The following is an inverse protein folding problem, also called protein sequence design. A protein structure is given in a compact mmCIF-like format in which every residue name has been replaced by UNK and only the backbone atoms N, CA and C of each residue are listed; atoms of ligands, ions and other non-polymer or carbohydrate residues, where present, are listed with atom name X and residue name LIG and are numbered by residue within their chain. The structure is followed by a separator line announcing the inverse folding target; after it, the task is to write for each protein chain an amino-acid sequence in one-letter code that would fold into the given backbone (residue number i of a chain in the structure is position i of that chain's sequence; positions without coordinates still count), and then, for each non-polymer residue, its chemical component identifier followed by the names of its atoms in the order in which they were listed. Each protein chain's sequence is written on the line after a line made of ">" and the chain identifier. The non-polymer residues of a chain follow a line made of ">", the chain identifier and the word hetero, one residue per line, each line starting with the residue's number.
data_IF_480206198195
#
_entry.id   IF_480206198195
#
_cell.length_a   1.000
_cell.length_b   1.000
_cell.length_c   1.000
_cell.angle_alpha   90.00
_cell.angle_beta   90.00
_cell.angle_gamma   90.00
#
_symmetry.space_group_name_H-M   'P 1'
#
loop_
_entity.id
_entity.type
_entity.pdbx_description
1 polymer ?
#
# COMPACT_ATOMS: atom_id res chain seq x y z
N UNK A 1 21.80 8.92 -17.82
CA UNK A 1 20.85 9.95 -17.24
C UNK A 1 20.96 11.43 -16.99
N UNK A 2 22.41 11.64 -16.09
CA UNK A 2 22.59 13.35 -16.16
C UNK A 2 23.10 13.85 -17.44
N UNK A 3 23.85 12.95 -18.35
CA UNK A 3 23.69 13.33 -19.90
C UNK A 3 22.02 13.73 -20.16
N UNK A 4 21.36 13.41 -20.35
CA UNK A 4 19.93 13.56 -20.59
C UNK A 4 19.63 14.82 -20.10
N UNK A 5 20.08 15.19 -18.74
CA UNK A 5 19.45 15.60 -17.65
C UNK A 5 20.64 17.19 -18.41
N UNK A 6 21.69 17.44 -18.88
CA UNK A 6 22.65 18.43 -19.04
C UNK A 6 21.72 18.91 -20.54
N UNK A 7 21.68 18.04 -21.75
CA UNK A 7 21.23 18.03 -22.47
C UNK A 7 19.67 18.63 -22.53
N UNK A 8 19.20 18.53 -21.72
CA UNK A 8 17.67 19.27 -21.59
C UNK A 8 17.83 20.86 -21.46
N UNK A 9 18.56 20.83 -20.34
CA UNK A 9 19.16 21.88 -19.54
C UNK A 9 19.40 23.30 -20.81
N UNK A 10 20.66 22.46 -21.48
CA UNK A 10 21.24 23.26 -22.41
C UNK A 10 20.40 23.59 -23.21
N UNK A 11 19.60 22.91 -24.19
CA UNK A 11 17.99 23.28 -25.02
C UNK A 11 17.29 24.38 -24.22
N UNK A 12 17.11 23.89 -23.16
CA UNK A 12 16.42 25.11 -22.50
C UNK A 12 16.76 26.41 -22.64
N UNK A 13 18.35 26.68 -21.85
CA UNK A 13 19.22 28.12 -22.27
C UNK A 13 19.23 28.37 -23.18
N UNK A 14 19.39 27.41 -24.83
CA UNK A 14 19.33 28.48 -25.85
C UNK A 14 18.47 29.08 -26.28
N UNK A 15 17.01 28.24 -26.00
CA UNK A 15 15.76 28.97 -26.08
C UNK A 15 15.37 30.00 -25.02
N UNK A 16 15.78 30.40 -24.07
CA UNK A 16 15.84 31.81 -23.05
C UNK A 16 16.65 32.46 -24.01
N UNK A 17 18.04 32.42 -24.88
CA UNK A 17 19.00 33.08 -25.40
C UNK A 17 18.06 33.70 -26.74
N UNK A 18 17.23 32.55 -27.74
CA UNK A 18 16.94 33.05 -28.52
C UNK A 18 15.19 34.13 -28.03
N UNK A 19 15.16 34.39 -26.75
CA UNK A 19 14.43 35.26 -26.53
C UNK A 19 12.84 34.58 -26.36
N UNK A 20 13.17 33.42 -26.31
CA UNK A 20 11.29 32.49 -26.17
C UNK A 20 10.77 32.96 -24.31
N UNK A 21 9.88 32.97 -24.01
CA UNK A 21 8.80 32.88 -23.30
C UNK A 21 9.33 32.12 -22.14
N UNK A 22 10.02 31.93 -20.65
CA UNK A 22 10.69 31.24 -20.12
C UNK A 22 9.34 29.98 -19.61
N UNK A 23 8.00 30.21 -20.00
CA UNK A 23 6.88 29.31 -19.85
C UNK A 23 6.68 28.43 -20.85
N UNK A 24 7.19 28.46 -22.25
CA UNK A 24 7.68 27.92 -23.49
C UNK A 24 8.62 26.94 -23.38
N UNK A 25 9.68 27.82 -22.51
CA UNK A 25 10.99 27.05 -22.72
C UNK A 25 10.89 26.14 -21.92
N UNK A 26 10.15 25.61 -20.41
CA UNK A 26 10.48 24.84 -19.60
C UNK A 26 9.79 23.73 -19.79
N UNK A 27 9.10 23.21 -21.27
CA UNK A 27 8.58 22.42 -21.43
C UNK A 27 9.20 21.40 -22.09
N UNK A 28 10.26 21.15 -22.04
CA UNK A 28 11.78 20.77 -22.84
C UNK A 28 12.45 20.25 -21.14
N UNK A 29 11.89 20.47 -20.19
CA UNK A 29 12.47 20.00 -18.56
C UNK A 29 11.69 18.92 -18.63
N UNK A 30 12.39 17.49 -18.11
CA UNK A 30 12.03 16.14 -17.63
C UNK A 30 11.23 16.72 -16.10
N UNK A 31 10.06 15.46 -16.33
CA UNK A 31 9.72 15.64 -14.81
C UNK A 31 10.38 15.27 -13.54
N UNK A 32 11.45 14.69 -13.34
CA UNK A 32 12.73 14.51 -12.68
C UNK A 32 13.15 16.04 -11.96
N UNK A 33 12.70 17.02 -12.93
CA UNK A 33 13.37 18.58 -12.22
C UNK A 33 12.55 18.87 -10.96
N UNK A 34 13.77 19.38 -9.98
CA UNK A 34 13.04 19.74 -8.75
C UNK A 34 12.00 21.33 -8.61
N UNK A 35 11.29 21.34 -7.66
CA UNK A 35 10.37 21.98 -7.32
C UNK A 35 10.00 22.36 -6.87
N UNK A 36 9.31 23.69 -6.15
CA UNK A 36 9.27 23.65 -4.36
C UNK A 36 7.97 24.04 -4.43
N UNK A 37 7.50 23.82 -3.43
CA UNK A 37 5.77 24.42 -3.15
C UNK A 37 5.73 24.42 -1.59
N UNK A 38 4.62 25.24 -1.57
CA UNK A 38 3.88 25.55 -0.24
C UNK A 38 2.74 24.75 -0.12
N UNK A 39 2.61 23.50 0.99
CA UNK A 39 1.73 22.96 1.15
C UNK A 39 1.13 23.27 2.16
N UNK A 40 -0.50 23.40 2.88
CA UNK A 40 -1.09 23.60 3.78
C UNK A 40 -2.12 22.53 3.66
N UNK A 41 -2.03 21.88 4.73
CA UNK A 41 -3.07 20.92 5.27
C UNK A 41 -3.23 21.08 6.68
N UNK A 42 -4.67 20.22 6.89
CA UNK A 42 -5.03 19.66 8.49
C UNK A 42 -4.68 18.28 8.61
N UNK A 43 -4.88 17.73 9.63
CA UNK A 43 -4.04 16.92 10.11
C UNK A 43 -4.84 15.61 9.76
N UNK A 44 -6.39 15.95 9.92
CA UNK A 44 -7.14 14.10 9.23
C UNK A 44 -6.49 14.39 7.71
N UNK A 45 -6.72 14.98 6.32
CA UNK A 45 -6.19 14.90 5.40
C UNK A 45 -4.43 14.64 5.16
N UNK A 46 -3.87 15.25 6.08
CA UNK A 46 -2.47 14.66 6.57
C UNK A 46 -2.43 13.14 6.72
N UNK A 47 -3.06 12.85 7.16
CA UNK A 47 -3.03 11.00 7.92
C UNK A 47 -3.35 10.35 7.11
N UNK A 48 -4.28 10.85 6.15
CA UNK A 48 -4.85 9.97 4.70
C UNK A 48 -3.71 10.59 4.00
N UNK A 49 -3.11 11.04 3.77
CA UNK A 49 -1.84 11.19 2.56
C UNK A 49 -0.96 10.37 3.12
N UNK A 50 -0.50 10.83 4.25
CA UNK A 50 0.43 9.41 5.17
C UNK A 50 -0.10 7.72 4.65
N UNK A 51 -1.31 7.26 5.04
CA UNK A 51 -1.54 6.33 4.58
C UNK A 51 -1.32 5.88 3.23
N UNK A 52 -1.81 6.63 2.24
CA UNK A 52 -1.44 6.40 0.72
C UNK A 52 -0.49 6.17 0.80
N UNK A 53 0.86 6.77 1.21
CA UNK A 53 1.69 7.35 0.85
C UNK A 53 2.95 6.86 1.30
N UNK A 54 2.68 6.14 2.43
CA UNK A 54 3.71 5.29 2.88
C UNK A 54 3.39 3.64 2.64
N UNK A 55 2.55 3.52 2.23
CA UNK A 55 2.32 2.64 1.27
C UNK A 55 3.81 1.45 0.38
N UNK A 56 3.84 0.27 0.32
CA UNK A 56 4.81 -0.09 -0.06
C UNK A 56 4.14 0.13 -1.90
N UNK A 57 3.11 -0.60 -2.34
CA UNK A 57 3.05 0.24 -3.79
C UNK A 57 3.09 1.15 -4.35
N UNK A 58 3.33 2.21 -3.04
CA UNK A 58 3.48 3.75 -3.59
C UNK A 58 4.43 3.91 -4.18
N UNK A 59 5.20 4.55 -5.06
CA UNK A 59 6.67 5.16 -5.72
C UNK A 59 7.39 5.37 -4.51
N UNK A 60 9.02 5.20 -4.44
CA UNK A 60 9.62 4.87 -3.96
C UNK A 60 10.27 6.60 -3.14
N UNK A 61 9.97 7.27 -4.43
CA UNK A 61 10.08 8.86 -4.45
C UNK A 61 9.34 9.43 -3.45
N UNK A 62 8.11 9.86 -3.76
CA UNK A 62 6.78 9.96 -2.53
C UNK A 62 6.94 9.19 -1.42
N UNK A 63 7.04 8.03 -1.33
CA UNK A 63 7.15 7.25 -0.21
C UNK A 63 8.35 7.74 0.96
N UNK A 64 9.58 8.21 0.13
CA UNK A 64 10.45 8.69 1.25
C UNK A 64 10.25 10.36 1.95
N UNK A 65 9.53 10.77 1.01
CA UNK A 65 8.47 12.12 1.48
C UNK A 65 8.01 11.92 2.47
N UNK A 66 6.98 11.23 2.51
CA UNK A 66 5.88 10.63 3.00
C UNK A 66 6.50 10.23 5.04
N UNK A 67 7.40 9.34 4.77
CA UNK A 67 7.94 8.71 5.17
C UNK A 67 8.69 10.01 6.61
N UNK A 68 9.05 11.07 5.91
CA UNK A 68 10.07 12.01 6.95
C UNK A 68 9.08 12.87 7.38
N UNK A 69 7.68 13.08 6.61
CA UNK A 69 6.74 14.22 7.49
C UNK A 69 6.08 13.18 8.58
N UNK A 70 5.87 11.76 8.34
CA UNK A 70 5.03 11.04 9.30
C UNK A 70 6.10 10.67 10.31
N UNK A 71 7.26 10.09 10.35
CA UNK A 71 8.48 9.32 11.53
C UNK A 71 8.58 11.00 11.93
N UNK A 72 8.90 11.70 11.25
CA UNK A 72 10.32 12.43 11.80
C UNK A 72 9.36 13.59 12.24
N UNK A 73 8.33 14.24 11.66
CA UNK A 73 7.96 15.41 11.91
C UNK A 73 6.26 15.18 12.56
N UNK A 74 5.48 14.67 12.14
CA UNK A 74 4.38 14.66 12.55
C UNK A 74 3.87 13.39 14.18
N UNK A 75 5.14 12.85 14.23
CA UNK A 75 5.23 11.74 15.23
C UNK A 75 5.85 12.54 16.12
N UNK A 76 6.61 13.60 16.48
CA UNK A 76 7.42 14.57 17.66
C UNK A 76 5.89 15.34 17.97
N UNK A 77 5.39 16.35 16.97
CA UNK A 77 4.46 17.37 17.50
C UNK A 77 3.31 16.78 17.94
N UNK A 78 2.79 15.89 17.34
CA UNK A 78 1.60 14.92 17.57
C UNK A 78 1.07 13.61 18.02
N UNK A 79 2.20 12.76 18.81
CA UNK A 79 2.76 11.88 19.11
C UNK A 79 1.27 11.05 19.49
N UNK A 80 0.45 11.07 20.48
CA UNK A 80 -0.85 10.66 20.75
C UNK A 80 -1.45 10.13 19.21
N UNK A 81 -1.69 11.31 18.24
CA UNK A 81 -2.65 10.96 17.07
C UNK A 81 -1.66 9.82 16.09
N UNK A 82 -0.34 10.27 16.07
CA UNK A 82 0.24 9.32 15.87
C UNK A 82 0.84 8.05 15.93
N UNK A 83 1.04 7.60 17.40
CA UNK A 83 0.28 6.46 17.53
C UNK A 83 -0.92 5.94 17.29
N UNK A 84 -2.10 6.43 17.64
CA UNK A 84 -3.72 6.00 17.47
C UNK A 84 -3.41 5.77 15.60
N UNK A 85 -3.29 6.60 14.81
CA UNK A 85 -2.95 6.11 13.23
C UNK A 85 -2.15 5.00 12.87
N UNK A 86 -0.95 4.70 13.50
CA UNK A 86 -0.40 3.74 13.62
C UNK A 86 -1.34 2.19 13.98
N UNK A 87 -2.03 2.13 15.32
CA UNK A 87 -2.78 1.05 15.84
C UNK A 87 -3.64 0.73 14.99
N UNK A 88 -4.54 1.74 14.60
CA UNK A 88 -5.78 1.61 14.51
C UNK A 88 -5.91 2.05 12.48
N UNK A 89 -4.96 2.22 11.88
CA UNK A 89 -5.25 2.36 10.38
C UNK A 89 -3.93 1.35 9.82
N UNK A 90 -2.34 2.24 9.99
CA UNK A 90 -1.20 1.66 9.28
C UNK A 90 -1.23 -0.05 9.87
N UNK A 91 -0.95 -0.42 10.76
CA UNK A 91 -0.80 -1.97 11.44
C UNK A 91 -2.48 -2.60 11.78
N UNK A 92 -3.73 -1.58 11.13
CA UNK A 92 -5.12 -2.62 11.05
C UNK A 92 -4.75 -3.15 10.16
N UNK A 93 -5.63 -4.54 10.83
CA UNK A 93 -5.77 -5.62 9.92
C UNK A 93 -7.61 -5.77 9.48
N UNK A 94 -7.84 -6.04 8.46
CA UNK A 94 -9.06 -5.68 7.92
C UNK A 94 -9.47 -7.29 7.76
N UNK A 95 -10.49 -7.73 8.31
CA UNK A 95 -11.54 -8.81 8.19
C UNK A 95 -12.65 -8.85 6.95
N UNK A 96 -12.65 -9.41 6.22
CA UNK A 96 -13.85 -9.77 4.96
C UNK A 96 -14.85 -10.72 5.86
N UNK A 97 -16.39 -10.50 5.65
CA UNK A 97 -17.20 -11.23 6.10
C UNK A 97 -16.77 -12.88 6.35
N UNK A 98 -16.27 -13.38 5.06
CA UNK A 98 -16.02 -14.30 4.74
C UNK A 98 -14.49 -15.37 5.70
N UNK A 99 -13.57 -14.23 6.04
CA UNK A 99 -12.75 -14.54 7.13
C UNK A 99 -13.26 -14.48 7.76
N UNK A 100 -14.48 -13.75 8.76
CA UNK A 100 -14.56 -13.56 10.08
C UNK A 100 -15.74 -14.83 10.06
N UNK A 101 -16.38 -15.58 9.13
CA UNK A 101 -17.21 -16.79 9.27
C UNK A 101 -16.05 -17.90 9.72
N UNK A 102 -14.97 -17.97 8.72
CA UNK A 102 -13.80 -18.93 9.07
C UNK A 102 -12.90 -18.71 10.51
N UNK A 103 -12.82 -17.76 10.50
CA UNK A 103 -12.43 -17.49 12.22
C UNK A 103 -13.14 -18.25 13.60
N UNK A 104 -14.62 -17.81 13.05
CA UNK A 104 -15.42 -18.26 14.22
C UNK A 104 -15.26 -19.67 14.56
N UNK A 105 -15.28 -20.49 13.32
CA UNK A 105 -15.73 -21.67 13.04
C UNK A 105 -14.41 -22.46 13.56
N UNK A 106 -12.90 -21.98 12.73
CA UNK A 106 -12.01 -22.29 13.73
C UNK A 106 -11.71 -21.96 14.69
N UNK A 107 -12.27 -21.53 15.78
CA UNK A 107 -12.05 -20.72 16.97
C UNK A 107 -13.05 -21.81 17.89
N UNK A 108 -14.25 -22.33 16.83
CA UNK A 108 -15.03 -23.03 17.63
C UNK A 108 -14.55 -24.15 17.47
N UNK A 109 -13.88 -24.69 16.73
CA UNK A 109 -13.09 -26.45 16.17
C UNK A 109 -13.79 -26.93 15.93
N UNK A 110 -14.86 -26.35 14.80
CA UNK A 110 -15.85 -27.25 13.63
C UNK A 110 -14.55 -27.16 12.39
N UNK A 111 -13.96 -28.17 12.49
CA UNK A 111 -12.81 -28.34 11.44
C UNK A 111 -13.77 -29.05 10.47
N UNK A 112 -14.97 -29.54 10.22
CA UNK A 112 -16.13 -29.60 8.84
C UNK A 112 -16.35 -28.85 8.45
N UNK A 113 -16.74 -27.60 9.49
CA UNK A 113 -17.82 -26.44 8.79
C UNK A 113 -16.62 -25.59 7.98
N UNK A 114 -15.46 -25.43 8.99
CA UNK A 114 -14.32 -24.63 8.07
C UNK A 114 -14.57 -24.88 6.67
N UNK A 115 -14.23 -26.27 6.25
CA UNK A 115 -13.73 -26.85 4.80
C UNK A 115 -15.01 -26.28 4.18
N UNK A 116 -16.51 -26.72 4.64
CA UNK A 116 -17.46 -26.31 3.93
C UNK A 116 -17.57 -25.01 3.85
N UNK A 117 -17.28 -24.67 4.37
CA UNK A 117 -17.32 -22.51 4.10
C UNK A 117 -16.26 -22.58 3.20
N UNK A 118 -14.98 -23.24 3.17
CA UNK A 118 -13.94 -22.51 2.35
C UNK A 118 -14.45 -22.93 0.87
N UNK A 119 -15.36 -24.18 0.92
CA UNK A 119 -15.71 -24.87 -0.33
C UNK A 119 -16.67 -24.32 -1.19
N UNK A 120 -17.81 -23.32 -0.10
CA UNK A 120 -19.00 -22.40 -0.06
C UNK A 120 -18.21 -21.15 -1.20
N UNK A 121 -17.16 -20.42 -0.32
CA UNK A 121 -16.35 -19.71 -0.81
C UNK A 121 -15.34 -20.15 -1.91
N UNK A 122 -15.87 -20.85 -2.45
CA UNK A 122 -14.95 -21.46 -3.86
C UNK A 122 -13.01 -21.13 -3.56
N UNK A 123 -12.93 -21.22 -2.30
CA UNK A 123 -11.40 -21.10 -1.75
C UNK A 123 -10.95 -22.45 -1.74
N UNK A 124 -11.64 -23.53 -1.68
CA UNK A 124 -10.89 -25.06 -1.97
C UNK A 124 -12.11 -25.59 -2.75
N UNK A 125 -11.72 -26.68 -3.52
CA UNK A 125 -12.30 -27.63 -4.64
C UNK A 125 -13.28 -28.51 -4.39
N UNK A 126 -14.05 -28.63 -4.60
CA UNK A 126 -15.46 -29.46 -4.23
C UNK A 126 -15.11 -31.38 -4.25
N UNK A 127 -14.05 -31.19 -4.94
CA UNK A 127 -13.37 -32.74 -4.92
C UNK A 127 -11.96 -32.76 -4.25
N UNK A 128 -11.55 -33.81 -3.86
CA UNK A 128 -9.76 -33.96 -3.49
C UNK A 128 -9.26 -34.34 -4.54
N UNK A 129 -10.25 -34.49 -5.55
CA UNK A 129 -9.14 -34.99 -7.06
C UNK A 129 -9.23 -33.64 -7.98
N UNK A 130 -9.49 -32.24 -7.71
CA UNK A 130 -9.72 -31.18 -8.54
C UNK A 130 -8.07 -30.35 -7.62
N UNK A 131 -7.58 -29.96 -8.91
CA UNK A 131 -6.27 -29.16 -8.15
C UNK A 131 -7.02 -27.51 -7.84
N UNK A 132 -6.59 -27.04 -6.69
CA UNK A 132 -7.05 -26.38 -6.03
C UNK A 132 -6.10 -24.67 -7.25
N UNK A 133 -7.39 -24.25 -7.51
CA UNK A 133 -7.14 -22.96 -8.41
C UNK A 133 -6.90 -21.71 -7.23
N UNK A 134 -5.82 -20.57 -8.04
CA UNK A 134 -5.31 -19.65 -7.01
C UNK A 134 -6.26 -18.82 -7.07
N UNK A 135 -6.77 -18.53 -5.62
CA UNK A 135 -7.74 -17.83 -5.13
C UNK A 135 -6.92 -16.37 -4.33
N UNK A 136 -7.25 -15.52 -4.32
CA UNK A 136 -6.62 -14.41 -3.57
C UNK A 136 -6.53 -14.32 -2.16
N UNK A 137 -8.18 -14.11 -2.02
CA UNK A 137 -9.31 -14.28 -0.93
C UNK A 137 -8.75 -15.69 -0.17
N UNK A 138 -8.01 -16.52 -0.24
CA UNK A 138 -7.50 -17.29 0.84
C UNK A 138 -6.33 -17.27 0.70
N UNK A 139 -5.45 -16.84 -0.26
CA UNK A 139 -4.04 -16.18 0.47
C UNK A 139 -3.97 -15.47 1.06
N UNK A 140 -4.53 -14.54 1.18
CA UNK A 140 -4.91 -13.56 2.05
C UNK A 140 -5.18 -13.96 3.45
N UNK A 141 -6.32 -14.75 3.37
CA UNK A 141 -6.67 -15.33 4.95
C UNK A 141 -5.40 -16.03 5.37
N UNK A 142 -4.64 -16.62 4.64
CA UNK A 142 -3.55 -17.45 4.85
C UNK A 142 -2.81 -16.92 5.49
N UNK A 143 -2.46 -16.06 4.68
CA UNK A 143 -1.26 -14.53 5.46
C UNK A 143 -1.63 -13.84 6.87
N UNK A 144 -2.80 -13.42 6.96
CA UNK A 144 -3.55 -13.49 8.67
C UNK A 144 -3.43 -14.67 9.46
N UNK A 145 -3.81 -15.59 9.16
CA UNK A 145 -3.69 -16.60 9.92
C UNK A 145 -2.60 -16.74 10.33
N UNK A 146 -1.13 -16.69 9.31
CA UNK A 146 0.03 -16.31 9.63
C UNK A 146 0.51 -15.66 10.94
N UNK A 147 0.47 -14.47 10.30
CA UNK A 147 0.15 -12.93 11.19
C UNK A 147 -0.09 -13.26 12.77
N UNK A 148 -1.35 -13.93 12.75
CA UNK A 148 -2.22 -13.94 14.36
C UNK A 148 -1.65 -15.38 14.60
N UNK A 149 -0.25 -16.35 14.23
CA UNK A 149 0.31 -17.47 14.45
C UNK A 149 -1.25 -18.44 15.30
N UNK A 150 -1.54 -18.37 14.09
CA UNK A 150 -3.16 -19.62 13.76
C UNK A 150 -2.73 -20.40 12.84
N UNK A 151 -3.40 -21.55 12.99
CA UNK A 151 -2.65 -23.01 12.30
C UNK A 151 -3.86 -22.79 10.50
N UNK A 152 -3.18 -23.12 9.52
CA UNK A 152 -3.99 -23.08 8.55
C UNK A 152 -4.89 -24.35 8.23
N UNK A 153 -6.25 -24.18 7.98
CA UNK A 153 -6.89 -25.76 8.07
C UNK A 153 -6.41 -26.56 7.41
N UNK A 154 -6.23 -26.18 5.85
CA UNK A 154 -6.74 -27.02 4.76
C UNK A 154 -5.13 -27.27 4.19
N UNK A 155 -4.06 -27.04 5.32
CA UNK A 155 -2.72 -27.55 4.61
C UNK A 155 -2.73 -28.63 3.94
N UNK A 156 -3.39 -29.74 4.29
CA UNK A 156 -2.89 -30.86 3.53
C UNK A 156 -3.86 -31.62 2.76
N UNK A 157 -4.77 -30.13 2.10
CA UNK A 157 -5.60 -29.91 0.93
C UNK A 157 -5.08 -29.42 -0.26
N UNK A 158 -3.90 -28.93 -0.12
CA UNK A 158 -3.52 -27.69 -1.42
C UNK A 158 -2.05 -28.70 -1.38
#
# INVERSE_FOLDING_TARGET
>A
ESELQQLSRDIYEERLNAGIAREQARKDLPLSTYTEAYWKVDLHNLLHFLWLRMDEHAQFEIRCYAETIGKEILSQWCPTVWQAFLDYRVNAQALTGPEVALIQAINSGEAEKVQQLAIDFGWLPKSADEQPKRNRERLELQQKLTLLNMEIPWKDRL
#
